data_IF_378801612732
#
_entry.id   IF_378801612732
#
_cell.length_a   1.000
_cell.length_b   1.000
_cell.length_c   1.000
_cell.angle_alpha   90.00
_cell.angle_beta   90.00
_cell.angle_gamma   90.00
#
_symmetry.space_group_name_H-M   'P 1'
#
loop_
_entity.id
_entity.type
_entity.pdbx_description
1 polymer ?
#
# COMPACT_ATOMS: atom_id res chain seq x y z
N UNK A 1 -19.06 19.30 70.28
CA UNK A 1 -18.56 18.37 69.22
C UNK A 1 -18.46 19.52 67.54
N UNK A 2 -17.75 20.23 67.93
CA UNK A 2 -16.11 20.05 67.15
C UNK A 2 -16.57 20.52 65.61
N UNK A 3 -16.75 21.75 65.62
CA UNK A 3 -14.82 22.04 64.98
C UNK A 3 -14.40 22.08 63.45
N UNK A 4 -14.53 23.71 63.17
CA UNK A 4 -13.22 23.56 62.24
C UNK A 4 -13.59 24.63 61.10
N UNK A 5 -12.97 25.70 61.32
CA UNK A 5 -12.76 26.82 60.45
C UNK A 5 -11.83 26.29 59.22
N UNK A 6 -12.00 26.14 57.56
CA UNK A 6 -10.99 25.95 57.06
C UNK A 6 -10.95 26.84 55.85
N UNK A 7 -11.07 27.98 55.69
CA UNK A 7 -11.05 28.89 54.26
C UNK A 7 -9.34 28.77 53.86
N UNK A 8 -10.14 28.08 52.43
CA UNK A 8 -8.88 28.49 51.78
C UNK A 8 -9.62 27.65 50.09
N UNK A 9 -9.06 29.52 49.42
CA UNK A 9 -9.37 29.58 47.78
C UNK A 9 -9.42 28.22 47.12
N UNK A 10 -10.59 27.62 46.55
CA UNK A 10 -10.61 26.37 45.71
C UNK A 10 -11.29 27.14 44.01
N UNK A 11 -10.41 27.93 43.50
CA UNK A 11 -10.72 28.00 42.22
C UNK A 11 -10.55 26.44 41.42
N UNK A 12 -11.59 26.32 40.99
CA UNK A 12 -11.99 24.78 40.25
C UNK A 12 -11.52 25.32 38.96
N UNK A 13 -10.04 25.10 38.56
CA UNK A 13 -9.57 25.18 37.33
C UNK A 13 -10.15 23.76 36.24
N UNK A 14 -11.13 23.34 35.62
CA UNK A 14 -11.41 22.86 35.11
C UNK A 14 -10.43 23.30 33.59
N UNK A 15 -9.30 22.57 33.23
CA UNK A 15 -8.51 22.39 32.42
C UNK A 15 -9.14 21.43 31.16
N UNK A 16 -9.92 21.81 30.77
CA UNK A 16 -10.38 21.52 28.96
C UNK A 16 -9.38 21.76 28.60
N UNK A 17 -8.17 20.97 28.16
CA UNK A 17 -7.13 20.96 26.92
C UNK A 17 -8.31 20.34 26.09
N UNK A 18 -8.84 21.24 25.34
CA UNK A 18 -9.28 20.19 23.87
C UNK A 18 -8.61 21.32 22.70
N UNK A 19 -7.39 20.55 22.85
CA UNK A 19 -6.75 21.12 21.22
C UNK A 19 -5.63 19.83 21.26
N UNK A 20 -6.11 18.19 20.58
CA UNK A 20 -5.20 18.52 19.36
C UNK A 20 -6.98 17.68 18.97
N UNK A 21 -7.34 18.32 17.72
CA UNK A 21 -7.72 17.38 16.90
C UNK A 21 -6.44 16.85 15.76
N UNK A 22 -6.04 16.72 16.24
CA UNK A 22 -4.33 16.41 14.91
C UNK A 22 -5.13 15.74 14.06
N UNK A 23 -5.00 16.64 13.31
CA UNK A 23 -4.78 16.00 11.47
C UNK A 23 -3.36 15.35 11.48
N UNK A 24 -3.56 13.62 11.71
CA UNK A 24 -2.28 13.03 11.87
C UNK A 24 -2.07 13.49 10.53
N UNK A 25 -0.35 13.69 10.74
CA UNK A 25 0.49 13.57 9.28
C UNK A 25 0.35 11.94 9.21
N UNK A 26 -0.27 11.01 8.14
CA UNK A 26 -0.16 9.57 7.61
C UNK A 26 1.39 10.16 7.59
N UNK A 27 2.37 9.16 8.44
CA UNK A 27 3.70 9.02 8.17
C UNK A 27 3.58 7.91 6.78
N UNK A 28 4.84 8.19 6.22
CA UNK A 28 5.33 7.17 4.99
C UNK A 28 4.60 5.88 5.75
N UNK A 29 4.24 4.82 4.99
CA UNK A 29 3.69 3.37 5.57
C UNK A 29 4.32 2.55 4.54
N UNK A 30 5.26 1.50 4.87
CA UNK A 30 5.32 0.42 4.48
C UNK A 30 3.84 -0.94 3.93
N UNK A 31 3.72 -1.06 2.89
CA UNK A 31 2.77 -1.69 2.73
C UNK A 31 2.81 -2.82 1.96
N UNK A 32 2.84 -4.16 2.47
CA UNK A 32 2.96 -5.62 2.11
C UNK A 32 1.38 -5.96 0.89
N UNK A 33 2.19 -5.84 -0.35
CA UNK A 33 1.38 -5.86 -1.36
C UNK A 33 0.60 -7.52 -1.55
N UNK A 34 -0.74 -7.70 -0.70
CA UNK A 34 -1.60 -8.79 -1.11
C UNK A 34 -1.18 -9.77 0.27
N UNK A 35 -0.82 -8.92 1.86
CA UNK A 35 -0.63 -9.24 2.94
C UNK A 35 0.28 -10.67 2.87
N UNK A 36 -0.06 -11.27 3.76
CA UNK A 36 0.53 -12.60 3.84
C UNK A 36 0.15 -13.61 2.81
N UNK A 37 -0.33 -13.66 2.28
CA UNK A 37 -0.75 -14.06 0.23
C UNK A 37 0.53 -13.66 -0.57
N UNK A 38 0.57 -12.25 -0.81
CA UNK A 38 1.96 -11.65 -1.15
C UNK A 38 1.02 -11.94 -3.04
N UNK A 39 2.47 -11.70 -3.49
CA UNK A 39 2.44 -11.19 -4.80
C UNK A 39 2.27 -12.24 -5.80
N UNK A 40 1.14 -13.04 -6.41
CA UNK A 40 0.71 -13.72 -7.19
C UNK A 40 -0.37 -14.30 -7.85
N UNK A 41 -0.98 -14.87 -8.44
CA UNK A 41 -2.26 -15.16 -9.15
C UNK A 41 -3.17 -15.71 -8.11
N UNK A 42 -4.06 -15.51 -7.46
CA UNK A 42 -4.58 -16.04 -6.35
C UNK A 42 -4.93 -15.13 -5.33
N UNK A 43 -4.32 -13.82 -5.11
CA UNK A 43 -4.39 -12.97 -4.48
C UNK A 43 -5.70 -12.30 -4.40
N UNK A 44 -6.60 -11.52 -4.10
CA UNK A 44 -7.50 -10.86 -4.02
C UNK A 44 -7.41 -9.17 -3.88
N UNK A 45 -6.80 -9.02 -4.74
CA UNK A 45 -5.86 -7.30 -4.89
C UNK A 45 -7.09 -6.54 -5.22
N UNK A 46 -8.29 -6.59 -5.60
CA UNK A 46 -9.10 -5.68 -5.24
C UNK A 46 -9.57 -5.47 -4.06
N UNK A 47 -9.95 -6.70 -2.81
CA UNK A 47 -9.85 -6.15 -1.31
C UNK A 47 -9.23 -5.64 -0.65
N UNK A 48 -7.94 -6.59 -1.20
CA UNK A 48 -6.83 -6.00 -0.76
C UNK A 48 -6.10 -4.58 -0.36
N UNK A 49 -6.66 -3.93 -1.97
CA UNK A 49 -5.91 -2.30 -2.27
C UNK A 49 -6.93 -1.38 -1.80
N UNK A 50 -8.22 -2.04 -1.63
CA UNK A 50 -9.37 -0.98 -0.90
C UNK A 50 -9.14 -1.21 0.91
N UNK A 51 -8.81 -2.26 1.61
CA UNK A 51 -8.66 -2.45 2.79
C UNK A 51 -7.33 -1.49 2.81
N UNK A 52 -6.20 -1.39 2.21
CA UNK A 52 -5.56 -0.24 2.03
C UNK A 52 -5.13 1.35 1.84
N UNK A 53 -6.68 1.22 1.36
CA UNK A 53 -7.27 2.50 0.80
C UNK A 53 -7.26 3.64 2.37
N UNK A 54 -6.56 4.87 2.14
CA UNK A 54 -6.00 5.33 0.91
C UNK A 54 -4.90 5.73 1.20
N UNK A 55 -4.07 5.26 -0.32
CA UNK A 55 -2.64 5.25 -0.66
C UNK A 55 -2.09 7.05 -0.14
N UNK A 56 -0.90 6.93 0.74
CA UNK A 56 -0.47 8.47 0.65
C UNK A 56 1.30 8.58 0.14
N UNK A 57 1.32 9.90 -0.73
CA UNK A 57 2.87 10.28 -0.80
C UNK A 57 3.81 9.30 0.37
N UNK A 58 4.95 8.84 -0.96
CA UNK A 58 5.21 8.56 -0.01
C UNK A 58 5.12 6.91 0.55
N UNK A 59 4.22 6.11 0.78
CA UNK A 59 4.25 4.71 0.78
C UNK A 59 5.18 4.34 0.26
N UNK A 60 5.85 3.29 1.19
CA UNK A 60 6.68 2.06 0.18
C UNK A 60 5.76 0.45 -0.25
N UNK A 61 5.45 0.21 -1.55
CA UNK A 61 4.72 -0.87 -1.69
C UNK A 61 5.80 -2.17 -1.85
N UNK A 62 5.59 -2.99 -0.97
CA UNK A 62 6.46 -4.54 -1.11
C UNK A 62 6.27 -5.63 -1.68
N UNK A 63 6.54 -5.73 -2.91
CA UNK A 63 6.12 -6.55 -2.97
C UNK A 63 7.10 -8.22 -2.97
N UNK A 64 6.30 -9.20 -2.62
CA UNK A 64 7.21 -10.62 -2.45
C UNK A 64 6.35 -11.53 -3.32
N UNK A 65 7.57 -12.51 -3.86
CA UNK A 65 7.12 -13.37 -4.20
C UNK A 65 8.60 -14.62 -4.29
N UNK A 66 8.24 -15.73 -4.96
CA UNK A 66 9.24 -16.96 -4.63
C UNK A 66 10.19 -16.62 -6.32
N UNK A 67 11.63 -16.97 -6.33
CA UNK A 67 12.65 -17.17 -6.92
C UNK A 67 12.07 -18.03 -8.43
N UNK A 68 12.30 -17.43 -9.46
CA UNK A 68 12.17 -18.23 -10.46
C UNK A 68 12.67 -19.83 -10.24
N UNK A 69 12.45 -21.17 -10.28
CA UNK A 69 12.26 -22.43 -10.32
C UNK A 69 11.19 -23.09 -9.04
N UNK A 70 10.75 -21.44 -8.00
CA UNK A 70 10.12 -22.28 -7.03
C UNK A 70 8.68 -22.25 -6.79
N UNK A 71 8.39 -21.99 -7.99
CA UNK A 71 6.84 -21.76 -8.77
C UNK A 71 6.81 -21.67 -9.71
N UNK A 72 5.33 -22.63 -10.12
CA UNK A 72 4.83 -22.62 -11.80
C UNK A 72 5.02 -21.87 -12.68
N UNK A 73 4.64 -20.34 -12.17
CA UNK A 73 4.83 -19.19 -12.78
C UNK A 73 5.48 -18.08 -11.95
N UNK A 74 6.81 -17.48 -12.93
CA UNK A 74 7.87 -16.45 -12.54
C UNK A 74 6.72 -15.09 -11.98
N UNK A 75 6.95 -14.09 -11.09
CA UNK A 75 6.42 -13.02 -11.06
C UNK A 75 7.52 -11.99 -11.16
N UNK A 76 6.58 -10.77 -11.53
CA UNK A 76 7.54 -9.39 -11.81
C UNK A 76 6.38 -8.52 -11.87
N UNK A 77 7.27 -7.35 -11.57
CA UNK A 77 6.53 -6.19 -10.95
C UNK A 77 6.41 -5.66 -12.52
N UNK A 78 5.39 -4.93 -13.08
CA UNK A 78 5.61 -3.87 -14.22
C UNK A 78 4.49 -2.92 -14.01
N UNK A 79 5.38 -1.41 -13.83
CA UNK A 79 3.92 -0.55 -14.02
C UNK A 79 3.98 -0.36 -15.64
N UNK A 80 2.63 -0.10 -16.12
CA UNK A 80 2.09 0.41 -17.11
C UNK A 80 1.87 1.35 -17.54
N UNK A 81 2.15 1.95 -18.87
CA UNK A 81 1.87 3.74 -18.56
C UNK A 81 1.08 4.38 -18.52
N UNK A 82 -0.50 3.49 -18.67
CA UNK A 82 -1.57 4.16 -18.72
C UNK A 82 -2.99 3.00 -18.66
N UNK A 83 -3.89 3.69 -18.11
CA UNK A 83 -5.42 2.90 -17.93
C UNK A 83 -5.55 1.84 -18.91
N UNK A 84 -5.15 2.15 -20.26
CA UNK A 84 -6.22 1.52 -21.39
C UNK A 84 -4.93 -0.19 -21.12
N UNK A 85 -3.61 -0.15 -21.02
CA UNK A 85 -2.79 -0.62 -21.08
C UNK A 85 -2.79 -1.51 -20.04
N UNK A 86 -3.31 -1.26 -19.07
CA UNK A 86 -4.00 -1.75 -17.19
C UNK A 86 -4.95 -2.73 -17.59
N UNK A 87 -6.16 -2.23 -18.63
CA UNK A 87 -7.06 -2.93 -18.83
C UNK A 87 -7.31 -4.29 -19.80
N UNK A 88 -6.34 -3.94 -20.49
CA UNK A 88 -5.99 -5.01 -21.74
C UNK A 88 -4.91 -5.91 -21.42
N UNK A 89 -4.08 -5.28 -20.62
CA UNK A 89 -2.68 -6.18 -19.98
C UNK A 89 -1.52 -6.38 -21.09
N UNK A 90 -1.62 -4.99 -22.08
CA UNK A 90 -0.83 -4.66 -23.27
C UNK A 90 0.37 -4.17 -22.39
N UNK A 91 1.59 -4.68 -22.51
CA UNK A 91 3.56 -4.22 -22.09
C UNK A 91 3.92 -3.53 -22.88
N UNK A 92 3.59 -3.21 -24.12
CA UNK A 92 3.95 -2.40 -24.65
C UNK A 92 4.52 -0.79 -23.73
N UNK A 93 5.78 -0.70 -23.90
CA UNK A 93 5.81 1.07 -23.44
C UNK A 93 5.71 0.55 -21.63
N UNK A 94 5.11 -0.84 -21.19
CA UNK A 94 5.52 -0.61 -19.67
C UNK A 94 6.88 -0.94 -19.50
N UNK A 95 7.05 -0.32 -18.05
CA UNK A 95 8.70 -0.29 -17.22
C UNK A 95 8.68 -1.42 -16.46
N UNK A 96 9.59 -2.48 -16.50
CA UNK A 96 9.60 -3.22 -15.62
C UNK A 96 10.69 -2.87 -14.52
N UNK A 97 10.04 -2.54 -13.07
CA UNK A 97 10.27 -2.56 -11.87
C UNK A 97 11.18 -3.28 -11.48
N UNK A 98 10.87 -4.38 -10.87
CA UNK A 98 11.20 -5.69 -10.27
C UNK A 98 11.48 -6.68 -11.22
N UNK A 99 12.18 -7.64 -11.22
CA UNK A 99 12.59 -8.76 -11.94
C UNK A 99 12.39 -9.93 -11.03
N UNK A 100 11.58 -11.45 -11.93
CA UNK A 100 11.64 -12.17 -11.41
C UNK A 100 12.39 -12.85 -10.26
N UNK A 101 13.33 -12.75 -10.04
CA UNK A 101 14.51 -12.92 -8.63
C UNK A 101 14.27 -11.44 -7.57
N UNK A 102 13.61 -10.86 -7.76
CA UNK A 102 13.76 -9.63 -6.96
C UNK A 102 12.54 -9.75 -5.59
N UNK A 103 11.75 -10.35 -5.92
CA UNK A 103 10.61 -10.56 -4.89
C UNK A 103 11.14 -11.12 -3.87
N UNK A 104 12.22 -12.08 -3.91
CA UNK A 104 12.82 -12.93 -2.37
C UNK A 104 13.34 -12.28 -1.54
N UNK A 105 13.12 -12.77 -0.39
CA UNK A 105 13.59 -12.51 1.15
C UNK A 105 13.08 -11.03 1.47
N UNK A 106 13.57 -9.61 1.26
CA UNK A 106 12.79 -8.65 1.79
C UNK A 106 11.84 -8.22 0.95
N UNK A 107 12.10 -8.28 -0.23
CA UNK A 107 10.79 -8.08 -1.69
C UNK A 107 11.81 -7.14 -1.97
N UNK A 108 10.86 -7.05 -3.03
CA UNK A 108 11.29 -5.75 -4.17
C UNK A 108 10.17 -4.05 -3.77
N UNK A 109 10.65 -3.21 -3.66
CA UNK A 109 9.93 -2.00 -2.76
C UNK A 109 9.77 -1.22 -3.99
N UNK A 110 8.85 -0.85 -4.26
CA UNK A 110 8.41 0.61 -5.13
C UNK A 110 7.41 1.80 -4.17
N UNK A 111 8.50 3.10 -4.14
CA UNK A 111 7.55 3.93 -3.34
C UNK A 111 6.81 4.83 -4.33
N UNK A 112 5.67 5.01 -3.67
CA UNK A 112 4.24 5.88 -4.48
C UNK A 112 5.17 7.28 -4.38
N UNK A 113 6.00 7.79 -5.10
CA UNK A 113 6.33 9.46 -5.09
C UNK A 113 6.26 10.06 -5.42
N UNK A 114 4.77 9.77 -6.75
CA UNK A 114 3.94 10.90 -7.80
C UNK A 114 2.73 10.96 -7.47
N UNK A 115 2.43 11.92 -7.32
CA UNK A 115 0.15 12.21 -7.51
C UNK A 115 0.06 11.85 -8.65
N UNK A 116 -0.25 10.58 -8.69
CA UNK A 116 -0.71 9.98 -10.23
C UNK A 116 -0.94 8.82 -10.07
N UNK A 117 -1.86 8.18 -10.87
CA UNK A 117 -2.14 6.41 -10.56
C UNK A 117 -0.86 5.54 -10.85
N UNK A 118 -0.87 4.44 -10.62
CA UNK A 118 0.04 3.36 -10.40
C UNK A 118 -0.60 2.07 -10.90
N UNK A 119 -0.43 1.94 -12.63
CA UNK A 119 -1.14 1.08 -12.37
C UNK A 119 0.37 -0.71 -12.48
N UNK A 120 0.06 -1.55 -11.74
CA UNK A 120 0.60 -2.82 -11.41
C UNK A 120 0.11 -3.62 -11.39
N UNK A 121 1.04 -4.59 -12.82
CA UNK A 121 0.77 -5.91 -13.13
C UNK A 121 2.24 -7.16 -12.99
N UNK A 122 1.71 -7.96 -13.30
CA UNK A 122 3.12 -9.02 -13.96
C UNK A 122 2.66 -9.61 -15.00
N UNK A 123 3.44 -9.65 -16.07
CA UNK A 123 3.44 -9.95 -17.65
C UNK A 123 3.99 -11.56 -17.61
N UNK A 124 4.07 -12.51 -16.72
CA UNK A 124 4.88 -13.73 -16.53
C UNK A 124 3.48 -14.39 -17.30
N UNK A 125 4.01 -15.81 -18.04
CA UNK A 125 2.94 -16.54 -18.55
C UNK A 125 1.93 -16.33 -19.78
N UNK A 126 2.76 -15.21 -20.77
CA UNK A 126 2.16 -14.46 -21.73
C UNK A 126 0.62 -13.67 -21.10
N UNK A 127 1.05 -13.38 -20.06
CA UNK A 127 0.37 -12.18 -19.11
C UNK A 127 -1.07 -12.96 -19.21
N UNK A 128 -1.24 -14.25 -19.04
CA UNK A 128 -2.70 -14.55 -18.62
C UNK A 128 -3.11 -14.68 -17.17
N UNK A 129 -2.22 -14.34 -16.40
CA UNK A 129 -2.90 -13.65 -14.87
C UNK A 129 -3.27 -12.24 -14.64
N UNK A 130 -2.73 -11.71 -15.36
CA UNK A 130 -2.80 -10.26 -15.94
C UNK A 130 -4.29 -9.73 -16.96
N UNK A 131 -4.25 -10.70 -17.56
CA UNK A 131 -5.73 -10.20 -18.38
C UNK A 131 -6.64 -11.44 -17.75
N UNK A 132 -6.53 -12.16 -17.08
CA UNK A 132 -7.82 -12.24 -16.23
C UNK A 132 -7.91 -11.90 -14.84
N UNK A 133 -7.42 -10.47 -14.41
CA UNK A 133 -6.98 -9.32 -13.02
C UNK A 133 -6.95 -10.31 -11.98
N UNK A 134 -5.70 -11.57 -12.61
CA UNK A 134 -5.22 -12.17 -10.84
C UNK A 134 -4.10 -11.61 -10.46
N UNK A 135 -3.41 -11.01 -11.06
CA UNK A 135 -2.44 -10.05 -11.12
C UNK A 135 -1.89 -8.27 -11.53
N UNK A 136 -2.46 -8.06 -11.21
CA UNK A 136 -2.68 -6.41 -11.86
C UNK A 136 -3.70 -5.71 -10.05
N UNK A 137 -3.01 -4.01 -10.23
CA UNK A 137 -4.17 -3.18 -9.19
C UNK A 137 -3.67 -2.24 -9.56
N UNK A 138 -4.48 -1.41 -8.82
CA UNK A 138 -4.18 0.04 -9.08
C UNK A 138 -3.61 0.83 -8.31
N UNK A 139 -2.57 1.77 -7.66
CA UNK A 139 -2.62 2.68 -6.87
C UNK A 139 -2.81 3.67 -6.43
N UNK A 140 -3.69 4.94 -6.07
CA UNK A 140 -3.57 5.87 -6.47
C UNK A 140 -3.80 6.97 -5.04
N UNK A 141 -2.09 7.67 -5.08
CA UNK A 141 -1.53 8.52 -3.40
C UNK A 141 -1.92 9.32 -3.81
N UNK A 142 -2.63 10.08 -2.51
CA UNK A 142 -2.76 10.94 -2.54
C UNK A 142 -2.04 12.38 -1.51
N UNK A 143 -2.44 12.99 -1.52
CA UNK A 143 -1.32 13.98 -0.07
C UNK A 143 -2.11 14.35 1.11
N UNK A 144 -3.03 13.96 0.73
CA UNK A 144 -4.30 14.34 2.25
C UNK A 144 -4.95 13.34 2.60
#
# INVERSE_FOLDING_TARGET
MDAIRILAKGVFVFLVITCVGGAGRDEPRTILVGDSQGWHAGTNYTQWATQNSPFHLNDTLVFKYPPPGNSTVAQSVYLLPNLWSYITCEFRGAKLLGSASEGAGEGFKVDLNQSKPYYFASAEGNAYDCIAGLTKFIAVPSSF
#
